data_IF_540265099032
#
_entry.id   IF_540265099032
#
_cell.length_a   1.000
_cell.length_b   1.000
_cell.length_c   1.000
_cell.angle_alpha   90.00
_cell.angle_beta   90.00
_cell.angle_gamma   90.00
#
_symmetry.space_group_name_H-M   'P 1'
#
loop_
_entity.id
_entity.type
_entity.pdbx_description
1 polymer ?
#
# COMPACT_ATOMS: atom_id res chain seq x y z
N UNK A 1 -2.10 5.95 11.63
CA UNK A 1 -0.22 5.51 11.70
C UNK A 1 -0.36 3.80 11.12
N UNK A 2 0.60 3.81 10.74
CA UNK A 2 0.75 2.31 10.59
C UNK A 2 2.35 2.45 10.58
N UNK A 3 3.25 1.26 11.31
CA UNK A 3 4.81 1.04 11.54
C UNK A 3 5.16 -0.32 11.02
N UNK A 4 6.68 -0.24 10.54
CA UNK A 4 6.69 -2.32 10.44
C UNK A 4 8.62 -1.83 10.64
N UNK A 5 9.41 -2.36 11.17
CA UNK A 5 10.55 -2.90 11.41
C UNK A 5 11.23 -3.60 10.65
N UNK A 6 12.64 -3.27 9.89
CA UNK A 6 12.99 -5.16 9.38
C UNK A 6 14.06 -5.40 10.13
N UNK A 7 14.95 -6.57 9.94
CA UNK A 7 15.67 -7.07 10.68
C UNK A 7 16.80 -6.18 11.42
N UNK A 8 17.22 -5.26 10.24
CA UNK A 8 17.94 -4.77 10.68
C UNK A 8 17.51 -3.09 11.38
N UNK A 9 16.75 -3.22 11.90
CA UNK A 9 15.85 -2.10 13.44
C UNK A 9 15.44 -0.70 12.14
N UNK A 10 15.15 -0.54 11.05
CA UNK A 10 15.07 0.34 10.21
C UNK A 10 13.49 0.45 9.98
N UNK A 11 13.04 1.78 10.68
CA UNK A 11 11.55 2.12 10.75
C UNK A 11 10.86 2.46 9.56
N UNK A 12 9.88 1.50 8.82
CA UNK A 12 9.04 2.31 7.91
C UNK A 12 7.54 2.84 8.21
N UNK A 13 7.33 4.07 8.38
CA UNK A 13 6.31 4.52 8.64
C UNK A 13 5.05 5.21 7.75
N UNK A 14 3.81 4.87 7.80
CA UNK A 14 2.98 5.30 6.99
C UNK A 14 2.18 6.34 8.01
N UNK A 15 2.20 7.82 7.52
CA UNK A 15 1.41 8.86 7.95
C UNK A 15 0.55 9.53 7.10
N UNK A 16 -0.47 9.65 7.64
CA UNK A 16 -1.60 10.39 7.37
C UNK A 16 -1.35 11.41 6.50
N UNK A 17 -2.18 11.86 5.23
CA UNK A 17 -1.56 12.90 3.96
C UNK A 17 -0.04 13.23 4.06
N UNK A 18 0.56 12.03 4.19
CA UNK A 18 1.88 12.31 3.93
C UNK A 18 2.26 11.78 2.29
N UNK A 19 1.77 12.44 1.28
CA UNK A 19 2.33 12.23 0.14
C UNK A 19 3.70 12.23 -0.67
N UNK A 20 4.66 12.35 0.01
CA UNK A 20 6.06 12.15 -0.40
C UNK A 20 6.19 10.76 -0.31
N UNK A 21 5.52 9.77 0.84
CA UNK A 21 5.77 8.24 0.64
C UNK A 21 6.07 7.92 2.15
N UNK A 22 6.49 6.64 2.18
CA UNK A 22 6.47 6.05 3.58
C UNK A 22 7.87 6.57 4.06
N UNK A 23 7.65 7.15 5.50
CA UNK A 23 8.82 7.96 6.13
C UNK A 23 9.90 6.77 6.80
N UNK A 24 11.17 6.60 6.62
CA UNK A 24 12.33 6.09 6.87
C UNK A 24 13.02 6.58 7.84
N UNK A 25 13.01 5.89 9.02
CA UNK A 25 14.18 5.98 10.16
C UNK A 25 14.81 5.09 10.72
N UNK A 26 16.43 5.68 11.06
CA UNK A 26 17.11 4.69 11.52
C UNK A 26 17.00 4.49 12.87
N UNK A 27 17.37 3.49 12.89
CA UNK A 27 17.40 2.32 14.29
C UNK A 27 18.65 3.06 15.34
N UNK A 28 19.15 4.00 14.80
CA UNK A 28 20.08 4.56 15.79
C UNK A 28 19.84 5.62 17.17
N UNK A 29 20.23 5.51 17.82
CA UNK A 29 19.74 6.14 19.21
C UNK A 29 19.10 7.81 18.63
N UNK A 30 17.61 7.98 19.13
CA UNK A 30 17.26 9.35 18.74
C UNK A 30 16.56 9.41 17.26
N UNK A 31 16.89 8.36 16.52
CA UNK A 31 16.12 7.81 14.93
C UNK A 31 16.14 9.04 14.30
N UNK A 32 17.03 8.43 13.12
CA UNK A 32 17.47 9.59 12.30
C UNK A 32 16.68 9.49 11.14
N UNK A 33 16.17 11.08 10.58
CA UNK A 33 15.33 10.20 9.41
C UNK A 33 16.38 10.25 8.14
N UNK A 34 16.16 9.16 7.53
CA UNK A 34 17.20 8.77 6.52
C UNK A 34 16.29 9.59 4.60
N UNK A 35 14.71 9.23 4.93
CA UNK A 35 14.21 10.23 3.97
C UNK A 35 13.01 8.72 3.89
N UNK A 36 12.01 9.36 2.42
CA UNK A 36 11.12 8.89 1.87
C UNK A 36 11.42 7.38 0.94
N UNK A 37 10.64 6.20 1.60
CA UNK A 37 10.98 5.29 1.02
C UNK A 37 9.27 4.69 0.27
N UNK A 38 9.64 3.94 -1.04
CA UNK A 38 8.82 3.57 -2.31
C UNK A 38 8.49 5.28 -2.31
N UNK A 39 8.71 6.60 -2.92
CA UNK A 39 8.29 7.88 -3.08
C UNK A 39 7.60 7.42 -4.61
N UNK A 40 6.37 8.04 -4.60
CA UNK A 40 5.81 8.01 -5.94
C UNK A 40 6.72 8.96 -6.01
N UNK A 41 7.82 8.97 -7.17
CA UNK A 41 8.16 9.11 -8.59
C UNK A 41 6.89 9.30 -9.50
N UNK A 42 5.84 10.20 -9.19
CA UNK A 42 5.25 10.85 -10.47
C UNK A 42 6.48 11.30 -11.46
N UNK A 43 7.39 10.72 -12.33
CA UNK A 43 8.03 11.25 -13.56
C UNK A 43 7.17 12.47 -13.69
N UNK A 44 8.21 13.49 -13.06
CA UNK A 44 7.72 14.90 -12.92
C UNK A 44 8.43 14.82 -14.47
N UNK A 45 8.08 14.38 -16.09
CA UNK A 45 8.08 14.84 -16.99
C UNK A 45 8.89 16.18 -17.37
N UNK A 46 10.12 16.32 -18.02
CA UNK A 46 10.55 17.77 -18.56
C UNK A 46 9.33 18.54 -19.06
N UNK A 47 8.15 17.63 -19.96
CA UNK A 47 7.34 18.31 -19.97
C UNK A 47 6.47 18.88 -19.36
N UNK A 48 6.16 18.16 -18.12
CA UNK A 48 4.98 18.47 -16.97
C UNK A 48 5.62 19.62 -16.06
N UNK A 49 6.81 19.29 -15.96
CA UNK A 49 7.94 21.04 -15.48
C UNK A 49 7.34 22.59 -16.32
N UNK A 50 7.81 21.89 -17.64
CA UNK A 50 7.23 23.10 -18.61
C UNK A 50 5.86 23.67 -18.72
N UNK A 51 4.88 22.74 -18.27
CA UNK A 51 3.27 23.09 -18.78
C UNK A 51 3.32 23.45 -17.13
N UNK A 52 3.72 23.04 -16.23
CA UNK A 52 3.34 23.77 -15.16
C UNK A 52 3.90 25.14 -14.84
N UNK A 53 4.80 25.60 -15.61
CA UNK A 53 5.49 26.99 -15.85
C UNK A 53 4.48 27.76 -16.57
N UNK A 54 3.75 27.05 -17.48
CA UNK A 54 2.50 28.22 -18.54
C UNK A 54 1.29 28.24 -18.13
N UNK A 55 0.90 27.18 -16.92
CA UNK A 55 -0.56 26.96 -16.52
C UNK A 55 -1.01 28.35 -15.45
N UNK A 56 -2.28 28.46 -16.02
CA UNK A 56 -2.77 29.06 -15.23
C UNK A 56 -3.15 28.90 -13.56
N UNK A 57 -3.29 29.74 -12.99
CA UNK A 57 -3.79 29.08 -11.06
C UNK A 57 -4.90 28.12 -11.20
N UNK A 58 -5.98 28.35 -11.85
CA UNK A 58 -6.87 27.05 -11.83
C UNK A 58 -7.02 25.96 -12.93
N UNK A 59 -5.94 26.07 -13.70
CA UNK A 59 -5.38 24.96 -14.66
C UNK A 59 -4.92 24.32 -13.68
N UNK A 60 -4.02 24.71 -12.89
CA UNK A 60 -3.03 24.27 -11.87
C UNK A 60 -3.39 23.04 -10.73
N UNK A 61 -4.72 24.02 -10.22
CA UNK A 61 -5.70 23.63 -9.15
C UNK A 61 -6.57 22.63 -9.96
N UNK A 62 -6.99 22.08 -11.14
CA UNK A 62 -7.49 20.80 -11.89
C UNK A 62 -6.32 19.83 -12.17
N UNK A 63 -4.58 20.06 -11.88
CA UNK A 63 -3.51 18.78 -11.66
C UNK A 63 -3.52 18.89 -10.54
N UNK A 64 -4.28 19.59 -9.45
CA UNK A 64 -3.70 18.85 -8.06
C UNK A 64 -4.74 17.32 -7.68
N UNK A 65 -5.75 16.84 -9.05
CA UNK A 65 -6.32 15.21 -8.78
C UNK A 65 -5.30 14.30 -9.01
N UNK A 66 -4.27 14.58 -9.35
CA UNK A 66 -2.77 13.65 -9.92
C UNK A 66 -1.89 13.74 -8.55
N UNK A 67 -2.15 13.79 -7.66
CA UNK A 67 -1.74 13.70 -6.43
C UNK A 67 -1.22 12.03 -5.83
N UNK A 68 -0.17 11.80 -5.70
CA UNK A 68 -0.01 10.44 -5.31
C UNK A 68 -0.77 10.11 -4.00
N UNK A 69 -1.44 9.23 -4.46
CA UNK A 69 -2.29 8.44 -2.88
C UNK A 69 -1.21 8.05 -1.71
N UNK A 70 -1.90 8.94 -0.47
CA UNK A 70 -0.57 8.22 0.49
C UNK A 70 -1.56 6.66 0.89
N UNK A 71 -0.27 5.63 0.83
CA UNK A 71 -0.92 4.38 1.91
C UNK A 71 -1.58 4.47 2.74
N UNK A 72 -2.56 3.58 2.71
CA UNK A 72 -3.20 3.38 4.52
C UNK A 72 -2.85 2.00 5.38
N UNK A 73 -1.91 1.25 4.74
CA UNK A 73 -1.60 0.20 5.72
C UNK A 73 -0.33 -0.40 4.77
N UNK A 74 0.86 -0.84 5.19
CA UNK A 74 1.72 -1.61 4.95
C UNK A 74 2.01 -2.44 6.03
N UNK A 75 3.45 -3.83 5.26
CA UNK A 75 3.60 -4.83 6.04
C UNK A 75 4.82 -4.94 5.27
N UNK A 76 5.67 -6.01 6.00
CA UNK A 76 6.96 -6.62 6.08
C UNK A 76 6.91 -8.07 6.29
N UNK A 77 7.93 -8.42 5.45
CA UNK A 77 8.06 -10.06 4.72
C UNK A 77 9.77 -10.21 5.12
N UNK A 78 10.01 -11.71 5.74
CA UNK A 78 11.25 -11.95 6.22
C UNK A 78 12.19 -11.78 5.47
N UNK A 79 11.65 -10.85 4.26
CA UNK A 79 12.76 -10.82 3.27
C UNK A 79 13.76 -9.84 3.12
N UNK A 80 12.39 -8.59 3.85
CA UNK A 80 12.36 -7.43 3.83
C UNK A 80 11.81 -6.27 2.51
N UNK A 81 10.99 -7.70 1.84
CA UNK A 81 9.49 -6.78 1.06
C UNK A 81 8.85 -6.00 1.79
N UNK A 82 8.44 -4.77 1.31
CA UNK A 82 7.60 -4.38 2.39
C UNK A 82 6.09 -3.98 1.43
N UNK A 83 4.93 -4.60 1.86
CA UNK A 83 4.21 -4.63 1.16
C UNK A 83 2.73 -2.99 1.61
N UNK A 84 1.98 -2.72 0.72
CA UNK A 84 1.79 -1.52 0.79
C UNK A 84 -0.11 -1.66 0.14
N UNK A 85 -0.95 -1.13 0.94
CA UNK A 85 -2.80 -1.22 0.37
C UNK A 85 -2.78 0.94 0.08
N UNK A 86 -3.99 0.64 -0.53
CA UNK A 86 -3.96 2.09 -0.77
C UNK A 86 -5.29 2.56 -1.51
N UNK A 87 -6.07 2.94 -0.55
CA UNK A 87 -7.66 3.37 -0.77
C UNK A 87 -7.91 4.47 -2.41
N UNK A 88 -8.88 4.18 -3.09
CA UNK A 88 -9.18 4.96 -4.31
C UNK A 88 -8.04 4.80 -5.46
N UNK A 89 -6.92 3.93 -5.31
CA UNK A 89 -5.91 3.94 -6.59
C UNK A 89 -6.15 2.67 -7.61
N UNK A 90 -7.48 3.01 -8.29
CA UNK A 90 -7.94 1.76 -8.91
C UNK A 90 -6.39 0.72 -9.91
N UNK A 91 -5.61 1.11 -10.15
CA UNK A 91 -4.72 0.23 -10.73
C UNK A 91 -3.19 -0.16 -9.54
N UNK A 92 -2.88 0.57 -8.98
CA UNK A 92 -1.77 0.14 -8.01
C UNK A 92 -2.14 0.64 -6.32
N UNK A 93 -3.28 -0.33 -5.99
CA UNK A 93 -3.36 -0.13 -4.38
C UNK A 93 -2.90 -1.07 -4.38
N UNK A 94 -2.51 -2.34 -4.31
CA UNK A 94 -1.42 -3.58 -4.01
C UNK A 94 0.11 -2.82 -4.54
N UNK A 95 0.92 -2.61 -3.54
CA UNK A 95 2.14 -2.56 -4.39
C UNK A 95 3.34 -3.63 -3.42
N UNK A 96 4.29 -4.20 -4.16
CA UNK A 96 4.85 -5.23 -3.54
C UNK A 96 6.20 -4.30 -3.41
N UNK A 97 6.89 -3.48 -2.93
CA UNK A 97 8.09 -3.16 -3.18
C UNK A 97 9.34 -3.70 -2.56
N UNK A 98 10.39 -3.54 -3.34
CA UNK A 98 11.30 -3.87 -2.89
C UNK A 98 13.08 -2.74 -2.14
N UNK A 99 13.86 -3.50 -1.60
CA UNK A 99 14.76 -2.65 -1.21
C UNK A 99 14.70 -1.43 -1.42
N UNK A 100 14.85 -0.85 -2.51
CA UNK A 100 14.89 0.24 -4.00
C UNK A 100 13.68 0.90 -3.68
N UNK A 101 12.82 0.38 -3.11
CA UNK A 101 11.37 1.07 -3.33
C UNK A 101 10.66 0.97 -4.80
N UNK A 102 10.86 -0.15 -5.82
CA UNK A 102 10.77 0.09 -6.84
C UNK A 102 9.13 -1.31 -6.44
N UNK A 103 7.69 -1.17 -6.92
CA UNK A 103 7.27 -2.06 -7.43
C UNK A 103 7.40 -3.26 -8.17
N UNK A 104 7.13 -4.57 -7.42
CA UNK A 104 7.14 -5.71 -8.21
C UNK A 104 6.29 -6.18 -9.02
N UNK A 105 5.11 -5.88 -8.54
CA UNK A 105 3.85 -6.00 -9.27
C UNK A 105 3.43 -4.92 -10.37
N UNK A 106 3.55 -5.36 -11.48
CA UNK A 106 3.60 -4.70 -12.92
C UNK A 106 2.19 -5.09 -12.97
N UNK A 107 1.44 -3.60 -13.92
CA UNK A 107 0.35 -3.67 -14.41
C UNK A 107 -0.63 -3.49 -13.36
N UNK A 108 -0.59 -3.35 -12.06
CA UNK A 108 -1.62 -3.49 -10.80
C UNK A 108 -1.94 -4.91 -10.40
N UNK A 109 -3.19 -4.52 -9.74
CA UNK A 109 -3.41 -5.93 -9.17
C UNK A 109 -4.84 -6.45 -10.03
N UNK A 110 -5.35 -7.47 -10.31
CA UNK A 110 -6.94 -8.25 -10.67
C UNK A 110 -8.10 -8.22 -9.74
N UNK A 111 -8.89 -7.76 -9.80
CA UNK A 111 -10.25 -7.81 -8.88
C UNK A 111 -10.41 -7.41 -7.56
N UNK A 112 -10.28 -5.97 -7.78
CA UNK A 112 -9.49 -5.16 -6.35
C UNK A 112 -10.76 -4.66 -5.93
N UNK A 113 -10.86 -4.46 -4.29
CA UNK A 113 -11.48 -3.95 -3.50
C UNK A 113 -11.64 -2.42 -3.45
N UNK A 114 -12.26 -1.45 -3.66
CA UNK A 114 -11.92 0.05 -3.90
C UNK A 114 -11.28 0.32 -2.02
N UNK A 115 -11.52 -0.48 -1.37
CA UNK A 115 -11.68 -0.15 -0.17
C UNK A 115 -10.20 -1.18 0.99
N UNK A 116 -9.57 -1.25 0.22
CA UNK A 116 -8.63 -2.41 1.06
C UNK A 116 -8.18 -1.61 2.45
N UNK A 117 -8.06 -2.36 3.94
CA UNK A 117 -7.77 -1.84 5.21
C UNK A 117 -6.86 -1.99 5.55
N UNK A 118 -6.32 -3.40 5.34
CA UNK A 118 -4.82 -4.18 5.83
C UNK A 118 -4.16 -4.88 4.92
N UNK A 119 -2.98 -5.16 4.69
CA UNK A 119 -2.29 -5.59 3.99
C UNK A 119 -1.14 -7.23 4.79
N UNK A 120 -0.86 -8.34 4.79
CA UNK A 120 0.02 -8.85 5.77
C UNK A 120 0.62 -9.93 4.27
N UNK A 121 1.08 -10.96 4.68
CA UNK A 121 1.92 -11.81 4.05
C UNK A 121 1.87 -13.37 4.87
N UNK A 122 1.56 -14.32 4.24
CA UNK A 122 1.30 -15.59 4.50
C UNK A 122 3.13 -16.46 3.94
N UNK A 123 2.85 -17.80 3.82
CA UNK A 123 3.26 -18.82 3.37
C UNK A 123 2.83 -19.16 1.73
N UNK A 124 4.36 -19.18 1.36
CA UNK A 124 4.46 -19.52 -0.11
C UNK A 124 4.38 -17.71 -0.57
N UNK A 125 4.65 -16.98 -0.28
CA UNK A 125 5.06 -15.60 -0.58
C UNK A 125 3.66 -14.83 -1.45
N UNK A 126 2.19 -15.63 -0.19
CA UNK A 126 1.31 -15.36 -1.18
C UNK A 126 0.79 -13.79 0.09
N UNK A 127 0.01 -13.16 -0.26
CA UNK A 127 -0.31 -11.67 -0.39
C UNK A 127 -1.67 -11.55 0.15
N UNK A 128 -2.19 -11.45 1.59
CA UNK A 128 -3.56 -11.47 2.05
C UNK A 128 -4.05 -9.40 2.23
N UNK A 129 -4.99 -9.33 1.54
CA UNK A 129 -5.55 -7.60 1.96
C UNK A 129 -6.84 -8.14 2.39
N UNK A 130 -7.14 -7.58 3.62
CA UNK A 130 -8.23 -7.23 3.91
C UNK A 130 -9.12 -6.11 3.50
N UNK A 131 -10.36 -5.95 2.86
CA UNK A 131 -11.22 -4.71 2.57
C UNK A 131 -12.03 -4.52 4.04
N UNK A 132 -12.28 -3.58 4.06
CA UNK A 132 -12.82 -2.92 4.92
C UNK A 132 -14.32 -2.96 5.31
N UNK A 133 -14.91 -3.64 4.24
CA UNK A 133 -16.43 -4.61 4.20
C UNK A 133 -16.14 -5.96 4.73
N UNK A 134 -14.89 -6.39 5.37
CA UNK A 134 -14.74 -7.85 5.74
C UNK A 134 -14.29 -8.97 4.90
N UNK A 135 -14.40 -8.36 3.81
CA UNK A 135 -13.90 -9.51 2.86
C UNK A 135 -12.14 -9.58 2.44
N UNK A 136 -11.57 -10.77 2.22
CA UNK A 136 -10.21 -11.17 2.67
C UNK A 136 -9.69 -11.83 1.11
N UNK A 137 -8.88 -11.10 0.43
CA UNK A 137 -8.74 -11.24 -1.04
C UNK A 137 -7.16 -11.86 -0.88
N UNK A 138 -6.93 -12.75 -1.37
CA UNK A 138 -5.51 -13.89 -1.71
C UNK A 138 -5.11 -13.59 -3.41
N UNK A 139 -3.87 -13.32 -2.84
CA UNK A 139 -3.18 -13.19 -4.36
C UNK A 139 -1.84 -13.44 -4.20
N UNK A 140 -1.37 -13.92 -5.15
CA UNK A 140 0.43 -14.62 -5.75
C UNK A 140 0.78 -13.49 -5.56
N UNK A 141 2.17 -13.45 -5.90
CA UNK A 141 3.38 -12.63 -5.54
C UNK A 141 3.60 -12.11 -7.20
N UNK A 142 2.70 -12.20 -7.88
CA UNK A 142 2.37 -11.14 -9.39
C UNK A 142 1.23 -10.89 -9.02
N UNK A 143 0.83 -10.55 -7.82
CA UNK A 143 -0.54 -9.45 -7.60
C UNK A 143 -2.27 -10.34 -8.68
N UNK A 144 -2.25 -11.55 -9.54
CA UNK A 144 -2.55 -11.96 -9.56
C UNK A 144 -3.76 -12.92 -8.56
N UNK A 145 -4.75 -12.26 -8.22
CA UNK A 145 -6.18 -12.99 -7.26
C UNK A 145 -6.17 -14.29 -7.51
N UNK A 146 -5.93 -14.99 -6.49
CA UNK A 146 -6.09 -16.52 -6.02
C UNK A 146 -7.59 -17.01 -5.39
N UNK A 147 -8.03 -16.13 -4.28
CA UNK A 147 -9.15 -16.69 -3.51
C UNK A 147 -9.58 -15.08 -3.44
N UNK A 148 -10.95 -15.65 -2.71
CA UNK A 148 -11.75 -14.49 -2.06
C UNK A 148 -12.75 -14.90 -1.15
N UNK A 149 -12.36 -14.59 0.09
CA UNK A 149 -13.74 -15.22 1.16
C UNK A 149 -13.89 -13.85 2.48
N UNK A 150 -15.04 -14.28 3.02
CA UNK A 150 -14.85 -13.78 4.22
C UNK A 150 -16.32 -12.83 3.36
N UNK A 151 -16.46 -11.62 4.19
CA UNK A 151 -17.30 -10.97 3.70
C UNK A 151 -18.49 -10.30 4.68
N UNK A 152 -19.84 -10.11 4.85
CA UNK A 152 -20.61 -9.53 5.55
C UNK A 152 -21.36 -10.78 5.35
N UNK A 153 -21.95 -11.30 6.41
CA UNK A 153 -23.02 -12.23 6.41
C UNK A 153 -24.35 -11.75 5.98
N UNK A 154 -24.38 -12.63 4.55
CA UNK A 154 -25.42 -12.00 4.03
C UNK A 154 -26.67 -13.32 4.45
N UNK A 155 -26.56 -14.31 5.34
CA UNK A 155 -27.78 -15.21 6.02
C UNK A 155 -27.00 -16.98 4.98
N UNK A 156 -25.88 -16.82 4.14
CA UNK A 156 -25.36 -17.86 3.37
C UNK A 156 -24.28 -18.58 4.15
N UNK A 157 -24.36 -19.02 4.58
CA UNK A 157 -22.92 -19.62 5.78
C UNK A 157 -21.98 -19.48 5.07
N UNK A 158 -21.55 -17.80 5.37
CA UNK A 158 -20.49 -17.22 5.45
C UNK A 158 -19.68 -17.41 6.70
N UNK A 159 -18.89 -17.52 6.83
CA UNK A 159 -18.07 -16.96 8.19
C UNK A 159 -18.11 -15.50 8.01
N UNK A 160 -18.72 -14.77 8.68
CA UNK A 160 -19.49 -13.31 8.68
C UNK A 160 -17.71 -12.90 9.10
N UNK A 161 -17.04 -11.91 8.83
CA UNK A 161 -16.05 -11.00 9.60
C UNK A 161 -16.57 -9.32 9.89
N UNK A 162 -15.75 -9.08 11.21
CA UNK A 162 -15.99 -7.63 11.24
C UNK A 162 -16.26 -6.72 10.18
N UNK A 163 -17.72 -6.27 9.66
CA UNK A 163 -17.97 -5.11 8.99
C UNK A 163 -16.79 -3.73 9.47
N UNK A 164 -15.74 -4.13 10.11
CA UNK A 164 -14.64 -3.08 10.33
C UNK A 164 -13.80 -3.90 10.45
N UNK A 165 -12.62 -4.45 9.30
CA UNK A 165 -11.26 -4.97 9.35
C UNK A 165 -10.44 -3.67 9.31
N UNK A 166 -9.70 -3.59 10.27
CA UNK A 166 -8.32 -2.48 10.65
C UNK A 166 -6.70 -3.06 10.54
N UNK A 167 -6.84 -4.51 10.82
CA UNK A 167 -5.46 -5.47 10.31
C UNK A 167 -5.59 -6.53 10.39
N UNK A 168 -4.95 -7.80 9.73
CA UNK A 168 -4.74 -9.00 9.47
C UNK A 168 -3.57 -9.26 9.68
N UNK A 169 -3.42 -10.91 10.35
CA UNK A 169 -2.09 -11.19 10.20
C UNK A 169 -2.07 -12.95 10.12
N UNK A 170 -1.12 -13.30 9.46
CA UNK A 170 -1.41 -15.10 8.92
C UNK A 170 -0.51 -15.45 10.24
N UNK A 171 -1.04 -16.40 10.79
CA UNK A 171 0.08 -17.60 11.67
C UNK A 171 0.83 -18.32 11.00
N UNK A 172 1.94 -18.42 11.39
CA UNK A 172 2.97 -19.01 10.93
C UNK A 172 2.88 -20.54 11.01
N UNK A 173 1.59 -20.76 11.56
CA UNK A 173 1.41 -22.95 11.90
C UNK A 173 1.17 -23.54 10.66
#
# INVERSE_FOLDING_TARGET
>A
QKIVVNDAGVMYIVCQSNTNGIVEISPEEGGTFLGYFGTNYASVSLQTIIYRAILTDEQRAKMVSNMPSTPDNLSIDTKGLIYTVTRGDENMSLKRLNIAGTNLIKGGVSDYDESPAAVTTGNHDNIYVASSQGYIYEYNKQGELLYVFGGTDDGTQRVGLSTQVTSIQVDSK
#
